data_IF_328344353519
#
_entry.id   IF_328344353519
#
_cell.length_a   1.000
_cell.length_b   1.000
_cell.length_c   1.000
_cell.angle_alpha   90.00
_cell.angle_beta   90.00
_cell.angle_gamma   90.00
#
_symmetry.space_group_name_H-M   'P 1'
#
loop_
_entity.id
_entity.type
_entity.pdbx_description
1 polymer ?
#
# COMPACT_ATOMS: atom_id res chain seq x y z
N UNK A 1 14.02 27.13 64.27
CA UNK A 1 12.87 26.13 63.31
C UNK A 1 14.16 25.41 62.03
N UNK A 2 14.36 24.50 62.00
CA UNK A 2 14.81 23.99 61.13
C UNK A 2 14.01 23.40 59.83
N UNK A 3 13.75 23.95 58.72
CA UNK A 3 12.69 23.37 57.14
C UNK A 3 13.26 22.24 56.48
N UNK A 4 12.58 21.06 57.14
CA UNK A 4 13.29 20.51 56.33
C UNK A 4 12.48 20.21 54.95
N UNK A 5 13.63 20.24 53.66
CA UNK A 5 12.96 20.48 52.51
C UNK A 5 13.00 18.70 51.35
N UNK A 6 11.54 18.72 51.37
CA UNK A 6 10.90 17.52 50.77
C UNK A 6 11.52 17.40 49.26
N UNK A 7 12.49 16.08 49.19
CA UNK A 7 12.91 16.47 47.97
C UNK A 7 11.74 14.89 47.28
N UNK A 8 11.34 15.56 46.05
CA UNK A 8 10.16 14.81 45.28
C UNK A 8 11.14 13.92 44.51
N UNK A 9 10.87 12.03 44.40
CA UNK A 9 11.70 11.59 43.40
C UNK A 9 11.13 11.75 41.97
N UNK A 10 12.52 11.85 41.24
CA UNK A 10 12.07 12.10 39.68
C UNK A 10 11.20 11.02 39.25
N UNK A 11 10.28 10.54 38.77
CA UNK A 11 10.10 9.03 37.88
C UNK A 11 10.77 9.49 37.08
N UNK A 12 11.72 8.27 36.67
CA UNK A 12 12.01 7.94 35.16
C UNK A 12 11.26 7.49 34.23
N UNK A 13 10.58 8.34 33.67
CA UNK A 13 9.64 7.30 32.21
C UNK A 13 10.81 7.22 31.34
N UNK A 14 11.80 6.68 31.02
CA UNK A 14 12.66 6.34 29.93
C UNK A 14 12.66 5.18 29.35
N UNK A 15 12.46 4.39 29.89
CA UNK A 15 13.09 2.52 29.78
C UNK A 15 12.09 2.10 29.28
N UNK A 16 10.69 2.35 29.45
CA UNK A 16 9.50 1.48 29.09
C UNK A 16 8.93 1.49 27.59
N UNK A 17 9.58 2.76 27.25
CA UNK A 17 8.68 2.98 25.47
C UNK A 17 9.90 1.84 24.85
N UNK A 18 11.48 1.88 25.31
CA UNK A 18 11.83 1.18 23.78
C UNK A 18 11.34 -0.07 24.46
N UNK A 19 11.48 -0.98 25.28
CA UNK A 19 11.11 -2.61 25.15
C UNK A 19 9.92 -2.83 24.07
N UNK A 20 8.64 -1.87 23.75
CA UNK A 20 7.65 -1.98 23.12
C UNK A 20 7.61 -1.71 21.71
N UNK A 21 8.70 -0.56 21.68
CA UNK A 21 9.05 0.01 20.24
C UNK A 21 9.34 -1.45 19.05
N UNK A 22 10.41 -1.63 19.58
CA UNK A 22 11.19 -2.49 18.84
C UNK A 22 10.37 -3.63 18.28
N UNK A 23 10.18 -4.39 19.04
CA UNK A 23 8.91 -5.89 18.28
C UNK A 23 7.57 -5.19 17.25
N UNK A 24 7.47 -3.90 17.82
CA UNK A 24 6.55 -3.43 16.90
C UNK A 24 6.98 -3.09 15.52
N UNK A 25 8.39 -2.08 15.68
CA UNK A 25 8.84 -2.10 14.73
C UNK A 25 9.32 -3.46 13.62
N UNK A 26 9.89 -4.62 14.35
CA UNK A 26 10.20 -5.58 13.77
C UNK A 26 8.95 -6.19 13.35
N UNK A 27 7.63 -6.60 13.87
CA UNK A 27 6.71 -6.72 13.03
C UNK A 27 5.76 -6.13 12.04
N UNK A 28 6.11 -4.68 11.60
CA UNK A 28 5.12 -3.64 11.13
C UNK A 28 6.64 -3.92 9.86
N UNK A 29 8.17 -3.74 9.72
CA UNK A 29 8.98 -4.29 8.83
C UNK A 29 8.21 -5.55 8.45
N UNK A 30 7.96 -6.98 9.00
CA UNK A 30 7.99 -8.40 8.69
C UNK A 30 6.58 -7.90 7.49
N UNK A 31 5.58 -8.05 7.87
CA UNK A 31 4.32 -7.79 7.10
C UNK A 31 4.62 -6.21 5.95
N UNK A 32 5.31 -5.47 5.94
CA UNK A 32 5.55 -4.74 4.77
C UNK A 32 6.49 -5.52 4.01
N UNK A 33 7.16 -6.32 4.27
CA UNK A 33 7.73 -6.93 3.47
C UNK A 33 7.51 -8.01 2.71
N UNK A 34 6.22 -8.78 3.76
CA UNK A 34 5.29 -9.55 3.13
C UNK A 34 4.29 -9.24 2.15
N UNK A 35 3.90 -8.38 2.24
CA UNK A 35 3.01 -7.05 1.48
C UNK A 35 3.41 -6.73 0.03
N UNK A 36 4.79 -6.45 0.43
CA UNK A 36 5.67 -5.83 -0.66
C UNK A 36 5.48 -7.58 -2.16
N UNK A 37 6.03 -8.57 -1.52
CA UNK A 37 6.21 -9.84 -2.20
C UNK A 37 5.15 -10.46 -2.64
N UNK A 38 4.04 -10.54 -1.64
CA UNK A 38 2.65 -10.49 -2.45
C UNK A 38 2.32 -9.97 -3.50
N UNK A 39 2.49 -8.34 -3.30
CA UNK A 39 2.22 -7.33 -4.44
C UNK A 39 2.95 -7.84 -6.01
N UNK A 40 4.08 -7.99 -5.99
CA UNK A 40 5.36 -8.61 -6.71
C UNK A 40 4.78 -9.54 -7.32
N UNK A 41 4.29 -10.94 -6.60
CA UNK A 41 3.99 -12.36 -7.09
C UNK A 41 2.51 -12.19 -7.93
N UNK A 42 2.17 -10.87 -7.63
CA UNK A 42 0.80 -10.65 -7.77
C UNK A 42 1.15 -10.11 -9.53
N UNK A 43 1.96 -8.84 -9.84
CA UNK A 43 1.76 -7.94 -10.73
C UNK A 43 2.56 -9.73 -11.48
N UNK A 44 3.20 -10.26 -11.60
CA UNK A 44 3.75 -11.30 -12.28
C UNK A 44 2.62 -11.88 -12.51
N UNK A 45 1.81 -12.62 -11.97
CA UNK A 45 0.53 -13.71 -12.30
C UNK A 45 -0.36 -12.85 -13.05
N UNK A 46 -0.36 -11.36 -13.07
CA UNK A 46 -1.44 -10.77 -14.12
C UNK A 46 -0.33 -10.58 -15.15
N UNK A 47 0.48 -11.23 -15.50
CA UNK A 47 1.66 -10.15 -17.04
C UNK A 47 2.02 -9.40 -16.27
N UNK A 48 2.09 -8.41 -15.81
CA UNK A 48 1.99 -7.06 -15.78
C UNK A 48 3.59 -7.13 -14.52
N UNK A 49 4.12 -8.01 -14.33
CA UNK A 49 5.76 -8.04 -13.91
C UNK A 49 7.06 -7.06 -14.13
N UNK A 50 7.03 -6.70 -15.40
CA UNK A 50 7.61 -5.94 -16.30
C UNK A 50 7.00 -4.50 -16.47
N UNK A 51 6.00 -4.26 -15.68
CA UNK A 51 6.00 -2.96 -15.83
C UNK A 51 6.64 -1.81 -15.08
N UNK A 52 6.64 -0.65 -15.77
CA UNK A 52 7.42 0.53 -14.95
C UNK A 52 6.99 0.90 -13.65
N UNK A 53 7.81 0.98 -12.73
CA UNK A 53 7.47 1.18 -11.42
C UNK A 53 6.70 2.28 -11.09
N UNK A 54 6.53 3.65 -12.03
CA UNK A 54 5.49 4.79 -11.75
C UNK A 54 3.79 4.24 -12.19
N UNK A 55 3.88 3.34 -13.16
CA UNK A 55 2.95 2.56 -13.68
C UNK A 55 2.28 1.74 -12.52
N UNK A 56 3.09 0.86 -12.15
CA UNK A 56 2.51 0.20 -11.09
C UNK A 56 2.36 0.78 -9.43
N UNK A 57 2.71 1.63 -9.50
CA UNK A 57 2.25 2.63 -8.18
C UNK A 57 0.90 3.00 -7.92
N UNK A 58 0.61 3.67 -9.92
CA UNK A 58 -0.12 4.60 -10.23
C UNK A 58 -1.76 3.29 -10.06
N UNK A 59 -1.37 1.92 -9.79
CA UNK A 59 -2.67 1.33 -9.71
C UNK A 59 -2.68 0.18 -9.26
N UNK A 60 -1.60 0.49 -7.85
CA UNK A 60 -1.59 -0.57 -6.47
C UNK A 60 -2.63 -0.80 -6.39
N UNK A 61 -3.18 0.50 -5.73
CA UNK A 61 -4.40 0.08 -5.03
C UNK A 61 -5.72 -0.77 -5.94
N UNK A 62 -5.83 -0.84 -7.30
CA UNK A 62 -6.95 -1.58 -7.87
C UNK A 62 -6.24 -2.66 -7.69
N UNK A 63 -5.01 -2.95 -8.21
CA UNK A 63 -4.36 -4.62 -8.21
C UNK A 63 -4.59 -5.30 -6.48
N UNK A 64 -4.42 -4.46 -5.65
CA UNK A 64 -4.56 -4.57 -4.05
C UNK A 64 -6.09 -4.93 -3.64
N UNK A 65 -6.84 -4.29 -4.74
CA UNK A 65 -8.07 -4.62 -4.22
C UNK A 65 -8.64 -6.07 -5.16
N UNK A 66 -8.08 -5.94 -6.34
CA UNK A 66 -8.21 -7.56 -7.07
C UNK A 66 -7.63 -8.74 -6.43
N UNK A 67 -6.83 -8.28 -5.53
CA UNK A 67 -6.67 -9.47 -4.94
C UNK A 67 -7.45 -9.85 -3.78
N UNK A 68 -7.72 -8.99 -3.17
CA UNK A 68 -8.24 -9.22 -1.91
C UNK A 68 -9.48 -9.37 -2.11
N UNK A 69 -10.23 -9.16 -3.26
CA UNK A 69 -11.87 -10.04 -4.04
C UNK A 69 -11.49 -11.28 -4.52
N UNK A 70 -9.85 -11.62 -4.96
CA UNK A 70 -9.68 -12.96 -5.64
C UNK A 70 -9.45 -14.32 -4.14
N UNK A 71 -9.03 -13.63 -2.87
CA UNK A 71 -8.41 -14.31 -2.03
C UNK A 71 -10.30 -14.45 -0.67
N UNK A 72 -11.30 -13.82 -1.42
CA UNK A 72 -12.40 -13.87 -0.87
C UNK A 72 -12.95 -13.10 0.31
N UNK A 73 -11.93 -11.84 0.28
CA UNK A 73 -12.12 -10.83 1.36
C UNK A 73 -13.82 -10.71 1.37
N UNK A 74 -14.22 -10.08 0.09
CA UNK A 74 -15.24 -9.37 -0.38
C UNK A 74 -15.43 -9.90 -0.99
N UNK A 75 -16.72 -9.37 -2.42
CA UNK A 75 -16.99 -9.51 -3.73
C UNK A 75 -18.01 -7.86 -4.26
N UNK A 76 -17.42 -7.14 -5.22
CA UNK A 76 -17.57 -5.89 -5.56
C UNK A 76 -18.55 -6.19 -6.96
N UNK A 77 -20.03 -6.17 -6.53
CA UNK A 77 -20.47 -6.63 -7.34
C UNK A 77 -21.26 -5.16 -8.01
N UNK A 78 -20.47 -3.88 -7.82
CA UNK A 78 -20.62 -2.72 -8.22
C UNK A 78 -20.13 -2.42 -9.66
N UNK A 79 -20.81 -1.51 -10.72
CA UNK A 79 -20.84 -1.46 -11.90
C UNK A 79 -19.55 -0.43 -12.53
N UNK A 80 -19.41 0.31 -11.48
CA UNK A 80 -18.19 1.46 -11.18
C UNK A 80 -16.85 0.75 -11.08
N UNK A 81 -16.39 -0.66 -9.70
CA UNK A 81 -15.40 -1.30 -9.61
C UNK A 81 -15.03 -1.74 -11.11
N UNK A 82 -16.09 -2.51 -11.47
CA UNK A 82 -16.21 -3.78 -12.58
C UNK A 82 -15.66 -2.28 -14.10
N UNK A 83 -15.92 -1.28 -14.16
CA UNK A 83 -15.55 -0.60 -14.86
C UNK A 83 -14.01 0.07 -14.93
N UNK A 84 -13.93 0.27 -13.78
CA UNK A 84 -12.34 0.56 -13.11
C UNK A 84 -11.77 -0.35 -13.19
N UNK A 85 -11.70 -1.87 -13.19
CA UNK A 85 -10.94 -2.81 -13.50
C UNK A 85 -10.68 -2.60 -15.46
N UNK A 86 -12.04 -2.85 -15.65
CA UNK A 86 -11.68 -2.76 -17.52
C UNK A 86 -10.77 -1.54 -17.69
N UNK A 87 -10.78 -0.76 -16.86
CA UNK A 87 -9.90 0.70 -17.46
C UNK A 87 -8.70 0.37 -17.15
N UNK A 88 -8.38 -0.22 -16.15
CA UNK A 88 -6.79 -0.52 -15.34
C UNK A 88 -6.23 -1.42 -16.82
N UNK A 89 -7.01 -2.52 -16.89
CA UNK A 89 -6.47 -3.48 -17.95
C UNK A 89 -6.18 -3.04 -19.51
N UNK A 90 -7.12 -2.34 -19.73
CA UNK A 90 -7.17 -1.87 -20.89
C UNK A 90 -5.79 -1.02 -21.34
N UNK A 91 -5.68 -0.06 -20.57
CA UNK A 91 -4.53 0.80 -20.18
C UNK A 91 -3.23 0.17 -19.75
N UNK A 92 -3.32 -0.64 -19.35
CA UNK A 92 -2.30 -1.31 -19.05
C UNK A 92 -1.60 -2.34 -20.45
N UNK A 93 -2.94 -2.74 -20.95
CA UNK A 93 -2.71 -3.76 -22.36
C UNK A 93 -2.53 -2.76 -23.12
N UNK A 94 -2.71 -1.46 -23.32
CA UNK A 94 -2.24 -0.50 -24.35
C UNK A 94 -0.79 -0.05 -24.27
N UNK A 95 -0.27 -0.17 -22.98
CA UNK A 95 1.11 0.50 -22.92
C UNK A 95 1.60 -1.04 -23.25
N UNK A 96 1.38 -2.10 -22.94
CA UNK A 96 2.49 -3.05 -23.11
C UNK A 96 3.00 -3.30 -24.44
N UNK A 97 1.75 -2.95 -25.21
CA UNK A 97 1.25 -3.77 -27.00
C UNK A 97 2.26 -2.19 -27.54
N UNK A 98 2.76 -0.88 -26.94
CA UNK A 98 2.88 -0.02 -27.17
C UNK A 98 2.22 0.65 -27.79
N UNK A 99 0.98 0.61 -27.69
CA UNK A 99 -0.14 1.72 -28.21
C UNK A 99 0.04 2.85 -27.98
N UNK A 100 0.22 3.16 -26.76
CA UNK A 100 0.30 4.44 -25.84
C UNK A 100 1.72 4.82 -25.18
N UNK A 101 2.01 6.06 -24.69
CA UNK A 101 3.23 6.08 -24.07
C UNK A 101 3.09 5.83 -22.33
N UNK A 102 4.01 5.47 -21.62
CA UNK A 102 3.84 5.40 -19.96
C UNK A 102 3.21 6.59 -19.89
N UNK A 103 3.53 7.91 -20.13
CA UNK A 103 2.96 8.85 -19.44
C UNK A 103 0.82 8.92 -19.76
N UNK A 104 0.92 9.01 -20.94
CA UNK A 104 -0.63 8.58 -21.69
C UNK A 104 -1.15 7.86 -20.73
N UNK A 105 -0.86 6.60 -20.33
CA UNK A 105 -1.33 5.59 -19.42
C UNK A 105 -1.68 5.73 -17.98
N UNK A 106 -0.69 6.65 -17.65
CA UNK A 106 -0.16 7.06 -16.13
C UNK A 106 -1.78 8.28 -16.45
N UNK A 107 -1.47 9.01 -17.09
CA UNK A 107 -2.57 10.04 -17.14
C UNK A 107 -4.08 9.50 -17.20
N UNK A 108 -4.08 8.55 -17.81
CA UNK A 108 -5.67 8.25 -17.93
C UNK A 108 -6.06 7.29 -16.95
N UNK A 109 -5.02 6.74 -16.53
CA UNK A 109 -5.12 5.89 -14.84
C UNK A 109 -5.33 6.38 -13.64
N UNK A 110 -4.88 7.86 -13.48
CA UNK A 110 -4.76 8.78 -12.37
C UNK A 110 -6.50 9.60 -12.15
N UNK A 111 -6.55 8.62 -10.82
CA UNK A 111 -8.26 8.98 -10.37
C UNK A 111 -7.91 10.05 -9.95
N UNK A 112 -8.52 11.20 -10.52
CA UNK A 112 -8.93 12.80 -10.03
C UNK A 112 -10.20 12.48 -8.28
N UNK A 113 -9.49 13.59 -7.00
CA UNK A 113 -9.92 13.55 -6.32
C UNK A 113 -11.06 14.33 -6.76
N UNK A 114 -12.51 13.81 -5.92
CA UNK A 114 -13.42 14.83 -6.21
C UNK A 114 -13.20 16.17 -5.51
N UNK A 115 -13.77 17.22 -6.13
CA UNK A 115 -13.34 18.04 -5.34
C UNK A 115 -14.81 18.63 -4.40
#
# INVERSE_FOLDING_TARGET
MTLHTLTTPAISKKSETKLFVAPLLNRIKKESKQEFVEMQQTFELMGWGELPDELKIEIYDDVRFMVQELKGYYSSCDQFVQQRRNTVHFWVSSFQDGICSLEAAIKALKVKSLA
#
